data_IF_095021189208
#
_entry.id   IF_095021189208
#
_cell.length_a   1.000
_cell.length_b   1.000
_cell.length_c   1.000
_cell.angle_alpha   90.00
_cell.angle_beta   90.00
_cell.angle_gamma   90.00
#
_symmetry.space_group_name_H-M   'P 1'
#
loop_
_entity.id
_entity.type
_entity.pdbx_description
1 polymer ?
#
# COMPACT_ATOMS: atom_id res chain seq x y z
N UNK A 1 24.37 6.80 4.50
CA UNK A 1 26.22 7.03 3.97
C UNK A 1 27.02 8.66 3.04
N UNK A 2 26.04 8.13 1.74
CA UNK A 2 26.11 9.30 0.39
C UNK A 2 26.22 10.84 0.77
N UNK A 3 25.03 10.91 1.91
CA UNK A 3 25.23 12.65 1.64
C UNK A 3 26.13 12.77 2.84
N UNK A 4 26.48 12.20 4.18
CA UNK A 4 27.81 12.55 5.06
C UNK A 4 28.50 12.41 4.49
N UNK A 5 29.21 11.65 3.35
CA UNK A 5 30.17 11.43 2.70
C UNK A 5 30.32 12.81 1.86
N UNK A 6 29.34 13.48 0.89
CA UNK A 6 29.37 14.82 0.05
C UNK A 6 29.60 15.45 1.47
N UNK A 7 28.85 15.89 2.65
CA UNK A 7 29.22 16.96 3.27
C UNK A 7 30.31 16.77 4.17
N UNK A 8 30.69 15.86 4.63
CA UNK A 8 32.89 15.62 4.31
C UNK A 8 33.74 16.69 3.23
N UNK A 9 33.20 16.36 2.18
CA UNK A 9 33.97 16.93 0.95
C UNK A 9 33.68 18.06 0.53
N UNK A 10 32.51 18.80 1.04
CA UNK A 10 32.14 20.11 1.04
C UNK A 10 33.01 21.04 1.91
N UNK A 11 33.08 20.49 3.16
CA UNK A 11 33.43 21.47 4.38
C UNK A 11 34.87 20.97 3.79
N UNK A 12 35.66 20.15 3.41
CA UNK A 12 37.07 20.00 3.28
C UNK A 12 37.26 21.22 2.38
N UNK A 13 36.62 21.65 1.08
CA UNK A 13 36.67 22.45 0.37
C UNK A 13 36.17 23.92 0.53
N UNK A 14 35.51 24.36 1.48
CA UNK A 14 34.96 25.33 2.15
C UNK A 14 36.20 25.66 2.75
N UNK A 15 37.09 24.59 3.47
CA UNK A 15 38.38 24.82 4.88
C UNK A 15 39.53 25.07 3.44
N UNK A 16 39.95 24.92 2.66
CA UNK A 16 40.52 25.05 1.69
C UNK A 16 40.36 26.82 0.88
N UNK A 17 39.45 27.40 0.26
CA UNK A 17 39.17 27.97 0.20
C UNK A 17 38.81 29.24 0.90
N UNK A 18 39.20 29.51 2.09
CA UNK A 18 38.99 30.39 3.17
C UNK A 18 39.75 29.69 4.65
N UNK A 19 40.92 30.02 4.81
CA UNK A 19 41.77 29.52 5.39
C UNK A 19 41.85 30.51 6.47
N UNK A 20 41.53 31.61 6.47
CA UNK A 20 40.66 32.91 7.74
C UNK A 20 39.53 31.93 8.27
N UNK A 21 38.86 31.44 7.91
CA UNK A 21 37.37 30.86 8.48
C UNK A 21 37.84 29.99 9.39
N UNK A 22 38.67 29.29 9.42
CA UNK A 22 38.87 27.45 9.63
C UNK A 22 38.44 27.53 10.96
N UNK A 23 38.68 28.37 12.00
CA UNK A 23 38.24 28.25 13.53
C UNK A 23 36.53 28.45 13.20
N UNK A 24 36.19 29.22 12.36
CA UNK A 24 34.66 29.63 11.99
C UNK A 24 33.62 28.01 12.07
N UNK A 25 34.39 27.49 10.85
CA UNK A 25 34.02 26.18 10.10
C UNK A 25 34.56 25.17 11.30
N UNK A 26 35.13 25.56 11.85
CA UNK A 26 35.46 24.12 13.18
C UNK A 26 34.25 24.23 13.72
N UNK A 27 33.85 25.31 14.83
CA UNK A 27 32.94 25.77 15.44
C UNK A 27 31.28 25.53 14.91
N UNK A 28 31.27 25.49 13.59
CA UNK A 28 30.07 25.67 12.88
C UNK A 28 29.77 23.91 12.34
N UNK A 29 31.01 22.94 12.35
CA UNK A 29 31.26 21.65 12.20
C UNK A 29 30.51 20.94 13.43
N UNK A 30 31.27 21.60 14.75
CA UNK A 30 30.88 21.04 16.09
C UNK A 30 29.81 21.30 16.58
N UNK A 31 29.30 22.65 15.95
CA UNK A 31 27.50 22.78 16.50
C UNK A 31 26.61 22.24 15.56
N UNK A 32 27.16 21.81 14.39
CA UNK A 32 26.27 20.64 13.55
C UNK A 32 26.40 19.31 14.43
N UNK A 33 27.51 19.15 14.50
CA UNK A 33 27.48 17.54 15.29
C UNK A 33 27.26 17.56 16.99
N UNK A 34 27.05 18.83 17.51
CA UNK A 34 26.15 18.72 18.72
C UNK A 34 24.61 18.81 18.50
N UNK A 35 24.37 19.44 17.64
CA UNK A 35 22.74 19.37 17.51
C UNK A 35 22.08 17.84 16.64
N UNK A 36 23.29 17.08 15.97
CA UNK A 36 23.20 16.06 15.31
C UNK A 36 23.05 15.02 16.77
N UNK A 37 23.32 15.18 18.28
CA UNK A 37 24.03 14.46 19.46
C UNK A 37 22.17 14.75 19.87
N UNK A 38 21.49 15.91 19.85
CA UNK A 38 20.30 16.20 20.55
C UNK A 38 19.47 15.91 19.49
N UNK A 39 18.84 14.60 19.22
CA UNK A 39 18.04 13.84 18.83
C UNK A 39 16.83 13.59 20.07
N UNK A 40 16.40 14.58 20.44
CA UNK A 40 15.78 15.27 21.50
C UNK A 40 13.82 14.08 20.79
N UNK A 41 13.55 13.32 21.77
CA UNK A 41 12.77 12.19 21.32
C UNK A 41 11.45 12.94 20.51
N UNK A 42 10.92 12.88 19.47
CA UNK A 42 9.56 13.42 18.71
C UNK A 42 8.23 13.70 19.97
N UNK A 43 7.81 14.34 19.87
CA UNK A 43 6.31 14.84 20.99
C UNK A 43 4.88 13.91 20.13
N UNK A 44 4.40 13.10 20.33
CA UNK A 44 3.15 11.93 19.74
C UNK A 44 2.63 12.65 18.61
N UNK A 45 1.91 14.22 19.55
CA UNK A 45 1.22 14.95 18.56
C UNK A 45 1.86 15.43 16.95
N UNK A 46 3.35 15.34 16.82
CA UNK A 46 3.84 15.30 15.74
C UNK A 46 4.29 14.72 14.80
N UNK A 47 4.18 13.26 15.46
CA UNK A 47 3.64 11.92 14.90
C UNK A 47 2.90 11.92 14.13
N UNK A 48 1.98 12.32 14.54
CA UNK A 48 0.41 12.38 13.79
C UNK A 48 0.28 12.87 12.95
N UNK A 49 0.76 13.76 12.63
CA UNK A 49 1.36 14.87 11.66
C UNK A 49 2.33 14.82 10.51
N UNK A 50 2.79 14.13 10.70
CA UNK A 50 4.92 13.63 10.56
C UNK A 50 4.46 13.28 8.36
N UNK A 51 2.86 12.26 8.73
CA UNK A 51 2.74 11.76 7.43
C UNK A 51 2.69 12.71 6.23
N UNK A 52 1.60 13.50 6.43
CA UNK A 52 0.84 14.43 5.85
C UNK A 52 2.28 15.75 5.54
N UNK A 53 3.28 15.57 6.49
CA UNK A 53 4.19 16.77 5.82
C UNK A 53 5.43 15.81 4.92
N UNK A 54 5.64 14.58 5.53
CA UNK A 54 6.63 13.91 4.49
C UNK A 54 5.77 14.27 3.16
N UNK A 55 4.48 13.28 3.10
CA UNK A 55 3.77 13.56 1.37
C UNK A 55 3.98 14.99 0.84
N UNK A 56 3.94 16.27 1.94
CA UNK A 56 3.88 17.53 1.05
C UNK A 56 5.56 18.01 0.83
N UNK A 57 6.74 17.22 1.53
CA UNK A 57 7.61 17.83 1.35
C UNK A 57 7.68 16.68 -0.21
N UNK A 58 7.31 15.34 -0.58
CA UNK A 58 7.75 15.30 -1.87
C UNK A 58 7.25 15.98 -2.74
N UNK A 59 5.96 16.59 -2.41
CA UNK A 59 5.30 17.18 -3.63
C UNK A 59 5.26 18.11 -4.01
N UNK A 60 6.62 18.84 -2.71
CA UNK A 60 7.16 20.17 -3.13
C UNK A 60 8.38 20.27 -3.60
N UNK A 61 9.12 19.03 -3.78
CA UNK A 61 10.13 18.81 -4.59
C UNK A 61 9.53 18.79 -6.06
N UNK A 62 10.86 18.73 -7.03
CA UNK A 62 10.69 18.71 -8.79
C UNK A 62 10.54 17.59 -8.78
N UNK A 63 9.77 17.36 -9.86
CA UNK A 63 8.50 16.36 -10.85
C UNK A 63 9.59 14.88 -10.87
N UNK A 64 11.01 15.47 -11.56
CA UNK A 64 12.12 14.33 -11.48
C UNK A 64 12.56 13.74 -10.80
N UNK A 65 12.53 14.45 -9.14
CA UNK A 65 13.43 13.74 -8.24
C UNK A 65 11.77 13.73 -6.95
N UNK A 66 10.74 13.74 -7.59
CA UNK A 66 9.39 13.69 -6.11
C UNK A 66 9.90 12.18 -5.73
N UNK A 67 10.31 11.15 -6.57
CA UNK A 67 10.27 9.64 -6.37
C UNK A 67 11.78 9.28 -5.54
N UNK A 68 12.70 10.60 -5.82
CA UNK A 68 14.51 10.03 -4.90
C UNK A 68 13.56 10.72 -3.70
N UNK A 69 13.29 11.17 -3.81
CA UNK A 69 12.89 12.41 -2.20
C UNK A 69 12.10 11.39 -1.40
N UNK A 70 11.10 10.53 -1.86
CA UNK A 70 10.65 9.68 -1.06
C UNK A 70 11.24 8.64 -1.04
N UNK A 71 11.87 8.07 -1.83
CA UNK A 71 12.59 6.76 -1.21
C UNK A 71 13.73 7.19 0.10
N UNK A 72 14.67 8.80 -0.22
CA UNK A 72 15.23 9.65 1.01
C UNK A 72 14.71 9.32 2.39
N UNK A 73 13.48 10.11 2.35
CA UNK A 73 12.52 9.76 3.30
C UNK A 73 12.24 8.75 4.03
N UNK A 74 11.82 8.01 3.00
CA UNK A 74 11.62 6.12 3.55
C UNK A 74 13.24 5.15 4.39
N UNK A 75 13.98 6.04 3.35
CA UNK A 75 15.33 4.88 4.29
C UNK A 75 15.95 5.59 5.33
N UNK A 76 15.82 7.18 5.22
CA UNK A 76 16.76 7.68 6.05
C UNK A 76 15.62 8.29 7.17
N UNK A 77 14.52 8.07 7.34
CA UNK A 77 13.42 8.74 8.36
C UNK A 77 13.63 9.18 9.44
N UNK A 78 14.21 7.93 10.66
CA UNK A 78 14.57 9.29 11.92
C UNK A 78 15.52 10.04 11.60
N UNK A 79 16.22 10.13 10.74
CA UNK A 79 17.42 10.79 10.75
C UNK A 79 16.66 12.40 9.90
N UNK A 80 16.09 12.11 9.06
CA UNK A 80 14.81 13.47 8.90
C UNK A 80 13.74 14.08 9.74
N UNK A 81 13.18 12.59 10.58
CA UNK A 81 12.09 12.90 11.03
C UNK A 81 11.84 14.50 11.56
N UNK A 82 12.95 14.98 11.95
CA UNK A 82 13.02 16.62 12.91
C UNK A 82 12.96 17.56 11.74
N UNK A 83 13.71 17.43 10.32
CA UNK A 83 13.24 18.29 9.42
C UNK A 83 11.85 18.44 8.96
N UNK A 84 11.08 17.14 8.77
CA UNK A 84 9.85 16.71 8.63
C UNK A 84 8.95 17.76 9.14
N UNK A 85 9.43 17.83 10.50
CA UNK A 85 7.97 18.30 11.47
C UNK A 85 8.19 20.30 11.34
N UNK A 86 8.86 20.23 10.19
CA UNK A 86 9.28 21.83 10.11
C UNK A 86 8.28 22.16 8.61
N UNK A 87 8.22 21.25 8.00
CA UNK A 87 7.27 21.44 6.60
C UNK A 87 5.88 21.95 6.80
N UNK A 88 5.51 23.04 6.13
CA UNK A 88 4.34 23.71 6.38
C UNK A 88 3.37 22.63 5.30
N UNK A 89 2.33 22.34 6.03
CA UNK A 89 1.32 21.43 5.42
C UNK A 89 -0.22 22.27 5.36
N UNK A 90 -0.55 22.78 3.72
CA UNK A 90 -1.64 23.46 3.05
C UNK A 90 -3.10 22.30 3.81
N UNK A 91 -4.02 23.49 4.20
CA UNK A 91 -5.01 22.80 4.78
C UNK A 91 -6.00 22.26 3.69
N UNK A 92 -5.68 22.48 2.65
CA UNK A 92 -6.38 22.25 1.04
C UNK A 92 -5.85 20.65 0.83
N UNK A 93 -4.33 20.21 1.21
CA UNK A 93 -4.05 19.37 0.94
C UNK A 93 -4.43 18.23 2.15
N UNK A 94 -4.49 18.96 3.32
CA UNK A 94 -5.07 17.43 4.04
C UNK A 94 -6.65 17.25 4.09
N UNK A 95 -7.16 18.09 3.57
CA UNK A 95 -8.65 17.76 3.23
C UNK A 95 -8.74 17.23 1.89
N UNK A 96 -7.77 17.12 0.99
CA UNK A 96 -7.74 16.26 -0.23
C UNK A 96 -7.54 14.84 0.46
N UNK A 97 -6.50 14.43 0.56
CA UNK A 97 -5.90 13.47 1.67
C UNK A 97 -7.12 12.79 2.12
N UNK A 98 -7.79 13.45 2.96
CA UNK A 98 -8.78 12.80 3.67
C UNK A 98 -9.95 12.09 3.19
N UNK A 99 -10.45 12.99 1.95
CA UNK A 99 -11.18 12.70 1.10
C UNK A 99 -10.96 11.63 0.26
N UNK A 100 -9.37 11.01 0.14
CA UNK A 100 -8.91 10.01 -0.48
C UNK A 100 -9.07 9.20 0.32
N UNK A 101 -8.54 8.72 1.47
CA UNK A 101 -8.80 7.80 2.11
C UNK A 101 -10.29 7.31 2.42
N UNK A 102 -11.31 8.17 2.65
CA UNK A 102 -12.50 7.85 2.71
C UNK A 102 -13.11 7.38 1.34
N UNK A 103 -12.64 7.69 0.21
CA UNK A 103 -12.90 6.80 -1.02
C UNK A 103 -12.24 5.32 -1.35
N UNK A 104 -10.88 5.51 -0.46
CA UNK A 104 -10.18 3.95 -0.32
C UNK A 104 -10.66 3.11 0.60
N UNK A 105 -11.08 3.43 1.56
CA UNK A 105 -12.03 2.49 2.42
C UNK A 105 -12.76 1.95 2.11
N UNK A 106 -13.90 2.95 1.37
CA UNK A 106 -15.17 3.17 1.40
C UNK A 106 -14.84 1.53 -0.18
N UNK A 107 -14.53 1.81 -1.23
CA UNK A 107 -14.45 1.09 -2.45
C UNK A 107 -13.09 -0.29 -2.08
N UNK A 108 -12.31 -0.12 -1.60
CA UNK A 108 -11.01 -0.99 -1.41
C UNK A 108 -10.92 -1.40 0.16
N UNK A 109 -11.55 -0.96 0.94
CA UNK A 109 -11.14 -1.84 2.35
C UNK A 109 -10.35 -1.09 2.94
N UNK A 110 -9.59 -0.07 2.22
CA UNK A 110 -8.12 0.55 2.75
C UNK A 110 -8.07 1.17 4.22
N UNK A 111 -8.03 1.07 5.13
CA UNK A 111 -7.29 2.02 6.05
C UNK A 111 -6.37 2.73 6.08
N UNK A 112 -6.06 4.09 6.92
CA UNK A 112 -5.30 5.06 6.90
C UNK A 112 -3.68 3.71 7.79
N UNK A 113 -3.14 3.60 6.71
CA UNK A 113 -1.60 3.01 6.85
C UNK A 113 -1.45 2.30 6.27
N UNK A 114 -2.65 1.19 5.71
CA UNK A 114 -2.48 -0.06 5.17
C UNK A 114 -1.58 0.67 3.77
N UNK A 115 -1.00 -0.39 2.90
CA UNK A 115 -0.30 -0.39 1.32
C UNK A 115 -1.13 -1.36 0.16
N UNK A 116 -1.31 -1.08 -0.80
CA UNK A 116 -1.71 -1.44 -1.81
C UNK A 116 -1.31 -1.27 -3.05
N UNK A 117 -0.50 -2.38 -3.79
CA UNK A 117 0.26 -2.25 -4.92
C UNK A 117 -0.53 -2.98 -5.96
N UNK A 118 -1.01 -2.18 -6.77
CA UNK A 118 -1.60 -2.47 -8.01
C UNK A 118 -1.04 -2.83 -9.58
N UNK A 119 -0.97 -3.87 -9.97
CA UNK A 119 -0.18 -3.73 -11.25
C UNK A 119 -1.50 -4.43 -12.77
N UNK A 120 -1.94 -3.54 -14.00
CA UNK A 120 -3.11 -4.06 -14.52
C UNK A 120 -4.01 -4.04 -13.77
N UNK A 121 -4.26 -3.71 -12.69
CA UNK A 121 -5.48 -4.27 -12.48
C UNK A 121 -5.52 -5.25 -11.07
N UNK A 122 -4.57 -5.77 -10.85
CA UNK A 122 -4.52 -7.12 -10.53
C UNK A 122 -3.80 -6.64 -8.42
N UNK A 123 -3.94 -6.77 -7.87
CA UNK A 123 -3.61 -6.43 -6.43
C UNK A 123 -2.87 -7.45 -6.15
N UNK A 124 -1.39 -6.83 -5.40
CA UNK A 124 -0.07 -7.39 -4.92
C UNK A 124 -0.11 -7.24 -3.72
N UNK A 125 -0.11 -8.46 -2.86
CA UNK A 125 0.30 -8.15 -1.30
C UNK A 125 1.52 -7.52 -0.97
N UNK A 126 1.58 -6.29 -0.52
CA UNK A 126 3.58 -5.63 -0.48
C UNK A 126 4.27 -6.95 0.54
N UNK A 127 3.51 -6.87 1.73
CA UNK A 127 3.87 -7.76 2.87
C UNK A 127 4.39 -8.86 2.23
N UNK A 128 3.95 -9.91 1.16
CA UNK A 128 4.62 -10.81 0.28
C UNK A 128 5.16 -10.93 -0.81
N UNK A 129 5.05 -9.96 -1.36
CA UNK A 129 5.69 -9.47 -2.71
C UNK A 129 7.57 -9.54 -2.67
N UNK A 130 7.96 -10.05 -3.21
CA UNK A 130 9.07 -10.45 -3.65
C UNK A 130 9.34 -9.72 -4.83
N UNK A 131 10.82 -8.91 -4.95
CA UNK A 131 11.35 -8.38 -6.30
C UNK A 131 11.15 -9.95 -7.69
N UNK A 132 11.75 -10.93 -7.21
CA UNK A 132 10.94 -12.28 -7.75
C UNK A 132 10.21 -12.31 -8.58
N UNK A 133 9.03 -12.51 -7.48
CA UNK A 133 7.52 -12.36 -8.05
C UNK A 133 7.22 -11.38 -8.55
N UNK A 134 7.68 -10.09 -8.13
CA UNK A 134 6.93 -9.11 -9.47
C UNK A 134 7.79 -9.23 -10.68
N UNK A 135 9.13 -9.78 -10.58
CA UNK A 135 9.54 -10.05 -12.02
C UNK A 135 8.43 -11.46 -12.92
N UNK A 136 8.26 -12.58 -12.44
CA UNK A 136 7.76 -13.13 -13.09
C UNK A 136 5.90 -12.28 -13.39
N UNK A 137 5.65 -11.80 -12.05
CA UNK A 137 4.10 -11.10 -13.06
C UNK A 137 4.40 -10.12 -13.75
N UNK A 138 5.78 -8.97 -13.71
CA UNK A 138 5.39 -8.52 -15.57
C UNK A 138 6.03 -9.51 -16.39
N UNK A 139 6.50 -10.57 -16.50
CA UNK A 139 6.66 -11.14 -17.95
C UNK A 139 5.64 -11.98 -17.92
N UNK A 140 4.86 -12.53 -17.57
CA UNK A 140 3.19 -13.10 -17.68
C UNK A 140 2.73 -12.35 -18.22
N UNK A 141 2.52 -11.02 -17.24
CA UNK A 141 1.71 -9.63 -18.31
C UNK A 141 2.07 -9.23 -19.62
N UNK A 142 3.83 -9.52 -19.68
CA UNK A 142 4.21 -8.78 -20.82
C UNK A 142 3.91 -9.93 -22.35
N UNK A 143 3.66 -11.34 -21.88
CA UNK A 143 3.09 -12.29 -22.59
C UNK A 143 1.82 -11.88 -22.80
N UNK A 144 1.08 -12.00 -22.01
CA UNK A 144 -0.23 -11.67 -22.23
C UNK A 144 -0.95 -10.20 -22.85
N UNK A 145 -0.16 -9.47 -22.75
CA UNK A 145 0.02 -8.20 -23.50
C UNK A 145 0.55 -8.27 -25.20
N UNK A 146 1.17 -9.16 -25.59
CA UNK A 146 1.66 -9.72 -26.44
C UNK A 146 0.66 -10.71 -27.24
N UNK A 147 0.40 -11.97 -26.50
CA UNK A 147 -0.70 -12.40 -27.26
C UNK A 147 -1.94 -12.07 -27.59
N UNK A 148 -2.83 -10.97 -26.52
CA UNK A 148 -3.75 -9.78 -27.08
C UNK A 148 -2.98 -9.43 -28.87
N UNK A 149 -1.88 -8.45 -28.70
CA UNK A 149 -1.67 -7.59 -29.97
C UNK A 149 -1.44 -8.88 -30.98
N UNK A 150 -1.20 -10.19 -31.03
CA UNK A 150 -1.05 -10.88 -31.81
C UNK A 150 -2.29 -11.74 -32.41
N UNK A 151 -3.61 -11.30 -31.46
CA UNK A 151 -5.02 -11.32 -31.61
C UNK A 151 -5.67 -10.20 -32.10
N UNK A 152 -4.76 -9.21 -32.67
CA UNK A 152 -5.16 -7.57 -33.28
C UNK A 152 -6.09 -6.73 -32.38
N UNK A 153 -5.79 -6.91 -30.92
CA UNK A 153 -6.29 -5.56 -30.07
C UNK A 153 -5.03 -4.95 -29.94
N UNK A 154 -5.17 -3.60 -30.41
CA UNK A 154 -4.16 -2.55 -30.25
C UNK A 154 -4.35 -1.06 -29.70
N UNK A 155 -3.91 -0.50 -29.05
CA UNK A 155 -3.94 0.46 -28.32
C UNK A 155 -5.23 0.62 -27.12
N UNK A 156 -6.24 1.52 -27.54
CA UNK A 156 -7.42 1.57 -26.16
C UNK A 156 -8.09 0.26 -26.58
N UNK A 157 -8.14 -0.74 -27.44
CA UNK A 157 -8.47 -2.08 -27.38
C UNK A 157 -8.20 -2.48 -26.09
N UNK A 158 -6.39 -2.75 -26.01
CA UNK A 158 -6.26 -3.74 -25.52
C UNK A 158 -6.18 -3.11 -23.85
N UNK A 159 -6.16 -1.68 -24.13
CA UNK A 159 -6.37 -1.17 -22.30
C UNK A 159 -7.46 -1.68 -21.62
N UNK A 160 -9.03 -1.88 -22.56
CA UNK A 160 -10.52 -1.75 -22.52
C UNK A 160 -10.51 -3.34 -21.98
N UNK A 161 -9.92 -4.12 -22.77
CA UNK A 161 -9.34 -5.88 -22.44
C UNK A 161 -8.71 -6.13 -21.07
N UNK A 162 -7.90 -5.37 -20.72
CA UNK A 162 -7.04 -5.80 -19.88
C UNK A 162 -8.00 -4.88 -18.58
N UNK A 163 -8.63 -4.12 -18.62
CA UNK A 163 -9.51 -3.39 -17.46
C UNK A 163 -10.96 -4.22 -17.47
N UNK A 164 -11.46 -5.17 -18.51
CA UNK A 164 -12.37 -5.93 -18.23
C UNK A 164 -12.49 -6.99 -17.09
N UNK A 165 -12.60 -6.74 -16.31
CA UNK A 165 -12.77 -7.79 -15.01
C UNK A 165 -13.82 -8.76 -15.67
N UNK A 166 -12.99 -9.68 -15.72
CA UNK A 166 -13.75 -11.63 -16.07
C UNK A 166 -14.16 -11.86 -14.64
N UNK A 167 -15.53 -11.92 -14.34
CA UNK A 167 -15.96 -12.49 -13.69
C UNK A 167 -15.83 -13.66 -13.10
N UNK A 168 -14.61 -14.18 -12.67
CA UNK A 168 -15.29 -15.81 -12.12
C UNK A 168 -16.56 -16.02 -11.70
N UNK A 169 -17.04 -17.10 -12.52
CA UNK A 169 -18.09 -17.63 -12.04
C UNK A 169 -17.54 -18.59 -10.58
N UNK A 170 -17.99 -17.54 -9.81
CA UNK A 170 -17.86 -18.43 -8.55
C UNK A 170 -19.38 -18.78 -8.05
N UNK A 171 -20.01 -19.27 -8.82
CA UNK A 171 -21.03 -20.23 -8.99
C UNK A 171 -20.89 -21.75 -8.37
N UNK A 172 -21.18 -21.69 -6.74
CA UNK A 172 -21.51 -23.20 -6.92
C UNK A 172 -22.07 -23.95 -7.56
N UNK A 173 -21.24 -24.94 -8.24
CA UNK A 173 -21.86 -25.67 -9.30
C UNK A 173 -22.81 -26.49 -8.57
N UNK A 174 -24.43 -26.65 -8.82
CA UNK A 174 -25.41 -28.02 -8.26
C UNK A 174 -25.07 -29.07 -9.12
N UNK A 175 -24.72 -30.36 -8.87
CA UNK A 175 -24.93 -31.57 -9.85
C UNK A 175 -26.41 -31.62 -8.86
N UNK A 176 -27.27 -32.01 -10.12
CA UNK A 176 -28.52 -33.02 -9.94
C UNK A 176 -27.97 -34.29 -9.50
N UNK A 177 -28.00 -34.87 -8.10
CA UNK A 177 -28.06 -36.31 -7.63
C UNK A 177 -29.25 -36.84 -7.26
N UNK A 178 -30.49 -36.39 -8.34
CA UNK A 178 -31.77 -37.17 -8.01
C UNK A 178 -31.62 -38.24 -9.03
N UNK A 179 -31.21 -39.41 -8.69
CA UNK A 179 -31.20 -40.97 -9.55
C UNK A 179 -31.88 -41.85 -8.20
N UNK A 180 -32.30 -42.80 -8.91
CA UNK A 180 -33.55 -43.90 -8.43
C UNK A 180 -32.23 -45.01 -8.02
N UNK A 181 -30.87 -44.58 -8.36
CA UNK A 181 -30.15 -45.79 -7.94
C UNK A 181 -29.40 -44.88 -6.38
N UNK A 182 -30.20 -43.86 -5.79
CA UNK A 182 -29.51 -43.32 -4.22
C UNK A 182 -30.60 -43.99 -3.36
N UNK A 183 -29.81 -45.36 -2.68
CA UNK A 183 -30.46 -45.63 -1.50
C UNK A 183 -30.12 -44.59 -0.30
N UNK A 184 -31.37 -43.49 -0.01
CA UNK A 184 -31.94 -42.92 0.98
C UNK A 184 -31.49 -43.96 2.61
N UNK A 185 -31.01 -43.06 2.95
CA UNK A 185 -30.54 -44.14 4.57
C UNK A 185 -31.67 -43.49 5.75
N UNK A 186 -31.76 -41.59 6.02
CA UNK A 186 -32.67 -41.10 6.07
C UNK A 186 -33.92 -40.75 5.29
N UNK A 187 -35.16 -40.36 6.14
CA UNK A 187 -36.51 -40.17 5.49
C UNK A 187 -36.89 -39.13 6.48
N UNK A 188 -36.20 -37.62 5.91
CA UNK A 188 -36.92 -36.39 7.12
C UNK A 188 -38.33 -35.54 6.97
N UNK A 189 -39.01 -36.75 6.52
CA UNK A 189 -40.22 -36.31 6.36
C UNK A 189 -40.92 -37.33 7.08
N UNK A 190 -40.63 -38.87 7.27
CA UNK A 190 -41.54 -40.54 7.78
C UNK A 190 -40.90 -40.86 8.87
N UNK A 191 -39.54 -40.76 8.83
CA UNK A 191 -39.21 -41.13 10.18
C UNK A 191 -38.95 -40.98 11.55
N UNK A 192 -39.80 -41.44 12.62
CA UNK A 192 -40.25 -41.07 13.66
C UNK A 192 -39.28 -40.26 14.39
N UNK A 193 -37.88 -40.23 14.38
CA UNK A 193 -36.62 -39.36 14.98
C UNK A 193 -36.87 -38.19 15.14
N UNK A 194 -37.65 -37.97 13.23
CA UNK A 194 -37.21 -36.25 13.34
C UNK A 194 -39.17 -35.50 13.27
N UNK A 195 -39.94 -36.32 13.76
CA UNK A 195 -41.41 -35.96 14.44
C UNK A 195 -41.50 -34.41 14.72
N UNK A 196 -40.26 -34.51 15.97
CA UNK A 196 -40.45 -33.30 16.67
C UNK A 196 -39.76 -31.98 15.72
N UNK A 197 -39.43 -32.00 15.16
CA UNK A 197 -38.56 -30.74 14.34
C UNK A 197 -40.03 -30.31 13.77
N UNK A 198 -40.11 -28.37 13.64
CA UNK A 198 -41.13 -27.71 13.13
C UNK A 198 -40.82 -27.54 11.69
N UNK A 199 -42.06 -28.32 11.11
CA UNK A 199 -41.64 -28.06 9.37
C UNK A 199 -41.51 -27.01 8.61
N UNK A 200 -41.58 -25.87 9.19
CA UNK A 200 -42.20 -24.42 8.56
C UNK A 200 -40.27 -23.93 8.07
N UNK A 201 -40.59 -23.52 6.84
CA UNK A 201 -39.40 -22.80 6.04
C UNK A 201 -39.36 -21.84 6.84
N UNK A 202 -40.00 -21.07 7.70
CA UNK A 202 -39.24 -20.08 8.62
C UNK A 202 -38.43 -20.21 9.37
N UNK A 203 -38.51 -21.52 9.77
CA UNK A 203 -37.58 -21.67 10.96
C UNK A 203 -36.27 -21.99 10.78
N UNK A 204 -36.27 -22.15 9.02
CA UNK A 204 -35.14 -22.40 8.44
C UNK A 204 -33.54 -21.56 8.42
N UNK A 205 -34.85 -20.28 8.26
CA UNK A 205 -34.36 -18.85 8.35
C UNK A 205 -33.34 -18.52 10.04
N UNK A 206 -34.23 -18.95 10.86
CA UNK A 206 -33.63 -18.63 12.26
C UNK A 206 -32.35 -19.62 12.40
N UNK A 207 -31.32 -19.23 12.57
CA UNK A 207 -29.71 -19.74 12.96
C UNK A 207 -29.35 -20.24 14.16
N UNK A 208 -30.24 -21.31 14.19
CA UNK A 208 -30.05 -22.14 15.76
C UNK A 208 -28.42 -22.72 15.84
N UNK A 209 -27.86 -21.82 15.93
CA UNK A 209 -26.69 -22.26 17.10
C UNK A 209 -26.56 -21.76 18.40
N UNK A 210 -27.22 -21.90 19.44
CA UNK A 210 -26.79 -22.09 20.63
C UNK A 210 -26.80 -23.03 21.16
N UNK A 211 -25.67 -23.84 21.40
CA UNK A 211 -24.74 -24.40 22.45
C UNK A 211 -23.94 -25.53 21.57
#
# INVERSE_FOLDING_TARGET
MHALLTALITFRSALERHPSLASELGQFKQSLLDASDAMAPLKVWQLQSIAFQAAQRVLLAPEADRLKVLQDISQNFPLLAHSLVRTQVKPEFRNEIQKNQREFAMNYGLDPGDCMVIINGLVIDADIADPFMLFDLLQSEGQLMEGLHALGLHGNALNQALKTKIAKSEGDFALDIRDNAVLYVNDLETDPQYRGGNRTSKNYCVPSFLE
#
